data_IF_560309115488
#
_entry.id   IF_560309115488
#
_cell.length_a   1.000
_cell.length_b   1.000
_cell.length_c   1.000
_cell.angle_alpha   90.00
_cell.angle_beta   90.00
_cell.angle_gamma   90.00
#
_symmetry.space_group_name_H-M   'P 1'
#
loop_
_entity.id
_entity.type
_entity.pdbx_description
1 polymer ?
#
# COMPACT_ATOMS: atom_id res chain seq x y z
N UNK A 1 23.44 -28.00 25.49
CA UNK A 1 22.28 -27.98 24.69
C UNK A 1 22.54 -26.26 23.45
N UNK A 2 22.58 -27.10 22.03
CA UNK A 2 23.47 -25.89 21.04
C UNK A 2 21.66 -25.69 21.02
N UNK A 3 21.61 -24.16 20.62
CA UNK A 3 20.14 -23.91 19.71
C UNK A 3 20.06 -24.36 18.54
N UNK A 4 18.64 -24.73 18.38
CA UNK A 4 18.60 -25.17 16.87
C UNK A 4 18.29 -24.02 16.21
N UNK A 5 18.28 -23.60 14.92
CA UNK A 5 18.34 -22.44 14.36
C UNK A 5 16.94 -22.59 13.93
N UNK A 6 16.15 -21.16 14.22
CA UNK A 6 14.78 -21.47 14.36
C UNK A 6 14.64 -21.43 12.45
N UNK A 7 13.68 -22.29 12.64
CA UNK A 7 12.84 -22.28 10.81
C UNK A 7 12.28 -21.10 10.97
N UNK A 8 13.53 -19.72 10.28
CA UNK A 8 12.63 -18.66 9.95
C UNK A 8 11.94 -19.08 8.79
N UNK A 9 10.30 -18.65 8.76
CA UNK A 9 9.63 -18.54 7.40
C UNK A 9 10.54 -18.15 6.07
N UNK A 10 11.05 -18.81 5.33
CA UNK A 10 11.30 -18.55 3.98
C UNK A 10 10.45 -18.07 3.61
N UNK A 11 10.51 -16.55 2.96
CA UNK A 11 9.85 -15.58 2.15
C UNK A 11 10.27 -15.78 0.88
N UNK A 12 9.64 -16.55 -0.04
CA UNK A 12 9.50 -17.36 -1.38
C UNK A 12 10.10 -15.98 -1.88
N UNK A 13 11.27 -16.21 -2.14
CA UNK A 13 11.54 -14.86 -3.35
C UNK A 13 10.89 -14.49 -4.54
N UNK A 14 11.16 -13.25 -5.10
CA UNK A 14 10.22 -12.48 -6.39
C UNK A 14 10.61 -13.35 -7.19
N UNK A 15 9.84 -13.31 -8.77
CA UNK A 15 10.68 -13.06 -9.65
C UNK A 15 12.25 -12.14 -9.84
N UNK A 16 12.65 -12.67 -11.36
CA UNK A 16 14.16 -12.17 -10.86
C UNK A 16 14.12 -10.75 -11.30
N UNK A 17 14.56 -9.86 -10.96
CA UNK A 17 14.39 -8.62 -11.19
C UNK A 17 15.30 -8.20 -12.41
N UNK A 18 15.55 -7.13 -13.15
CA UNK A 18 16.55 -6.37 -14.06
C UNK A 18 17.60 -6.14 -13.45
N UNK A 19 18.01 -6.42 -12.38
CA UNK A 19 19.07 -5.80 -11.44
C UNK A 19 19.71 -7.04 -10.83
N UNK A 20 18.79 -8.17 -10.79
CA UNK A 20 19.32 -9.40 -10.56
C UNK A 20 19.80 -10.55 -11.95
N UNK A 21 19.00 -9.52 -13.10
CA UNK A 21 19.69 -10.49 -14.84
C UNK A 21 20.65 -9.51 -15.33
N UNK A 22 21.28 -8.35 -14.61
CA UNK A 22 22.55 -8.04 -15.56
C UNK A 22 23.19 -8.46 -14.40
N UNK A 23 23.09 -8.73 -13.21
CA UNK A 23 24.40 -9.02 -12.00
C UNK A 23 24.51 -10.64 -12.39
N UNK A 24 23.81 -11.41 -12.83
CA UNK A 24 23.91 -12.98 -13.00
C UNK A 24 24.67 -12.69 -14.59
N UNK A 25 24.34 -12.11 -15.39
CA UNK A 25 24.70 -12.04 -16.48
C UNK A 25 26.74 -11.59 -16.77
N UNK A 26 26.63 -10.29 -15.48
CA UNK A 26 28.20 -9.88 -15.05
C UNK A 26 28.97 -10.89 -14.43
N UNK A 27 28.32 -12.02 -13.22
CA UNK A 27 29.12 -13.07 -13.52
C UNK A 27 29.01 -13.91 -14.17
N UNK A 28 28.07 -14.49 -14.95
CA UNK A 28 28.78 -15.55 -16.05
C UNK A 28 30.11 -15.25 -16.69
N UNK A 29 29.83 -13.68 -17.04
CA UNK A 29 30.89 -13.37 -18.22
C UNK A 29 31.99 -13.24 -17.05
N UNK A 30 32.13 -13.33 -15.37
CA UNK A 30 33.54 -13.07 -14.67
C UNK A 30 34.25 -14.29 -15.00
N UNK A 31 32.93 -15.20 -14.57
CA UNK A 31 33.62 -16.52 -14.47
C UNK A 31 34.04 -17.45 -15.69
N UNK A 32 33.23 -16.87 -16.56
CA UNK A 32 34.53 -16.98 -17.62
C UNK A 32 35.47 -16.89 -18.29
N UNK A 33 35.83 -15.68 -17.92
CA UNK A 33 37.10 -15.06 -18.02
C UNK A 33 37.99 -15.67 -16.88
N UNK A 34 37.54 -16.14 -15.47
CA UNK A 34 38.45 -16.59 -14.86
C UNK A 34 38.73 -18.44 -15.04
N UNK A 35 37.73 -19.08 -15.44
CA UNK A 35 38.03 -20.04 -16.31
C UNK A 35 39.21 -19.93 -17.04
N UNK A 36 39.08 -19.00 -18.28
CA UNK A 36 39.91 -18.87 -19.78
C UNK A 36 41.85 -18.23 -18.83
N UNK A 37 41.61 -17.83 -17.72
CA UNK A 37 42.79 -16.94 -17.49
C UNK A 37 43.45 -17.61 -16.07
N UNK A 38 43.12 -18.41 -15.50
CA UNK A 38 43.10 -20.10 -14.59
C UNK A 38 43.28 -18.83 -13.28
N UNK A 39 42.05 -18.09 -12.92
CA UNK A 39 42.51 -17.31 -12.14
C UNK A 39 42.42 -18.25 -10.71
N UNK A 40 42.70 -17.60 -9.76
CA UNK A 40 42.82 -18.37 -8.42
C UNK A 40 41.05 -18.72 -7.78
N UNK A 41 41.52 -19.71 -7.24
CA UNK A 41 39.78 -20.39 -6.89
C UNK A 41 39.14 -19.32 -5.95
N UNK A 42 40.14 -19.35 -4.95
CA UNK A 42 40.05 -18.12 -3.72
C UNK A 42 39.34 -18.99 -2.32
N UNK A 43 38.74 -18.07 -1.45
CA UNK A 43 38.36 -18.45 -0.58
C UNK A 43 36.58 -18.25 -0.16
N UNK A 44 35.89 -19.16 -0.11
CA UNK A 44 34.31 -18.44 0.39
C UNK A 44 34.24 -17.35 0.56
N UNK A 45 33.51 -16.54 0.39
CA UNK A 45 33.21 -15.40 0.27
C UNK A 45 33.95 -14.33 0.30
N UNK A 46 35.27 -14.33 -0.14
CA UNK A 46 36.29 -13.22 0.24
C UNK A 46 37.27 -13.19 -1.31
N UNK A 47 37.62 -13.75 -2.57
CA UNK A 47 37.74 -13.52 -3.75
C UNK A 47 37.97 -14.57 -4.51
N UNK A 48 38.18 -14.52 -6.34
CA UNK A 48 38.36 -15.73 -6.82
C UNK A 48 36.68 -16.23 -7.28
N UNK A 49 37.36 -17.82 -7.91
CA UNK A 49 36.62 -18.18 -8.59
C UNK A 49 34.81 -19.17 -7.53
N UNK A 50 35.33 -19.00 -6.24
CA UNK A 50 34.47 -19.41 -5.63
C UNK A 50 33.28 -18.68 -4.79
N UNK A 51 33.93 -17.27 -4.66
CA UNK A 51 33.05 -16.11 -4.04
C UNK A 51 32.38 -15.99 -5.35
N UNK A 52 32.64 -15.95 -6.84
CA UNK A 52 31.43 -15.51 -7.90
C UNK A 52 30.76 -16.75 -7.97
N UNK A 53 30.69 -18.13 -7.54
CA UNK A 53 30.26 -19.24 -7.87
C UNK A 53 28.94 -19.08 -6.82
N UNK A 54 29.19 -18.38 -5.69
CA UNK A 54 28.21 -18.35 -4.32
C UNK A 54 27.41 -17.42 -4.16
N UNK A 55 28.04 -16.00 -5.01
CA UNK A 55 26.94 -14.98 -5.60
C UNK A 55 26.13 -15.18 -6.66
N UNK A 56 26.32 -15.76 -7.35
CA UNK A 56 25.58 -16.35 -8.33
C UNK A 56 24.92 -17.65 -8.03
N UNK A 57 25.05 -18.38 -6.96
CA UNK A 57 23.71 -19.20 -6.32
C UNK A 57 22.91 -18.70 -5.52
N UNK A 58 23.65 -17.89 -4.88
CA UNK A 58 22.84 -16.46 -3.64
C UNK A 58 21.81 -15.80 -4.79
N UNK A 59 22.67 -15.44 -5.73
CA UNK A 59 20.96 -14.85 -6.57
C UNK A 59 20.10 -15.74 -6.98
N UNK A 60 20.31 -16.77 -7.43
CA UNK A 60 19.43 -17.49 -8.13
C UNK A 60 18.81 -18.31 -6.70
N UNK A 61 18.92 -18.53 -5.70
CA UNK A 61 18.33 -19.17 -4.51
C UNK A 61 17.77 -18.30 -3.97
N UNK A 62 17.75 -17.03 -3.77
CA UNK A 62 16.64 -15.62 -3.61
C UNK A 62 15.39 -15.31 -4.07
N UNK A 63 15.34 -15.82 -5.21
CA UNK A 63 14.43 -15.91 -6.32
C UNK A 63 14.04 -17.05 -6.98
N UNK A 64 12.46 -17.12 -6.97
CA UNK A 64 11.43 -18.34 -7.42
C UNK A 64 11.63 -19.02 -8.84
N UNK A 65 13.09 -19.27 -8.85
CA UNK A 65 13.56 -19.72 -10.10
C UNK A 65 14.03 -20.72 -9.93
N UNK A 66 13.19 -22.38 -9.53
CA UNK A 66 13.15 -23.30 -9.87
C UNK A 66 14.31 -23.91 -11.17
N UNK A 67 15.72 -22.95 -10.84
CA UNK A 67 16.51 -23.95 -11.92
C UNK A 67 17.56 -24.74 -11.22
N UNK A 68 17.60 -25.89 -12.48
CA UNK A 68 18.40 -26.79 -12.59
C UNK A 68 19.99 -26.41 -12.58
N UNK A 69 20.45 -25.04 -13.20
CA UNK A 69 21.20 -23.75 -12.75
C UNK A 69 21.72 -23.60 -11.69
N UNK A 70 20.78 -23.49 -10.48
CA UNK A 70 21.04 -23.71 -9.15
C UNK A 70 21.88 -24.63 -8.94
N UNK A 71 21.10 -25.61 -8.82
CA UNK A 71 21.89 -26.62 -8.22
C UNK A 71 23.00 -27.17 -8.86
N UNK A 72 22.99 -27.04 -10.29
CA UNK A 72 24.13 -27.46 -10.72
C UNK A 72 25.62 -26.43 -10.56
N UNK A 73 25.49 -25.41 -10.92
CA UNK A 73 26.59 -24.15 -9.71
C UNK A 73 26.77 -24.66 -8.79
N UNK A 74 25.70 -24.98 -7.47
CA UNK A 74 26.36 -25.20 -6.17
C UNK A 74 27.07 -26.95 -6.04
N UNK A 75 26.77 -27.99 -6.63
CA UNK A 75 27.32 -28.90 -6.96
C UNK A 75 28.54 -28.56 -7.60
N UNK A 76 29.25 -27.85 -8.76
CA UNK A 76 30.40 -27.52 -9.23
C UNK A 76 31.22 -26.27 -7.84
N UNK A 77 30.77 -25.67 -7.50
CA UNK A 77 31.38 -25.33 -6.25
C UNK A 77 31.93 -25.84 -5.18
N UNK A 78 30.95 -27.69 -5.00
CA UNK A 78 31.27 -28.40 -3.87
C UNK A 78 32.70 -28.96 -4.50
N UNK A 79 32.56 -29.19 -5.95
CA UNK A 79 33.46 -30.00 -6.60
C UNK A 79 34.68 -29.26 -6.47
N UNK A 80 35.07 -28.09 -6.90
CA UNK A 80 36.11 -27.58 -6.70
C UNK A 80 36.62 -27.34 -5.57
N UNK A 81 35.98 -26.98 -4.36
CA UNK A 81 36.17 -27.13 -2.98
C UNK A 81 36.35 -27.87 -2.35
N UNK A 82 36.50 -29.18 -2.87
CA UNK A 82 37.23 -30.57 -2.31
C UNK A 82 38.65 -30.24 -3.03
N UNK A 83 38.74 -30.28 -4.21
CA UNK A 83 40.06 -30.08 -5.13
C UNK A 83 41.41 -29.16 -4.99
N UNK A 84 40.82 -28.15 -4.83
CA UNK A 84 41.89 -27.16 -4.49
C UNK A 84 41.62 -26.05 -3.40
N UNK A 85 43.28 -26.08 -2.77
CA UNK A 85 43.07 -25.30 -1.67
C UNK A 85 42.89 -23.52 -1.85
N UNK A 86 42.37 -23.17 -1.50
CA UNK A 86 41.57 -21.27 -1.75
C UNK A 86 42.82 -20.55 -2.04
N UNK A 87 43.91 -21.19 -2.45
CA UNK A 87 45.13 -19.78 -2.70
C UNK A 87 45.89 -20.84 -4.31
N UNK A 88 45.50 -21.71 -4.38
CA UNK A 88 45.23 -22.67 -5.57
C UNK A 88 45.04 -21.96 -7.27
N UNK A 89 45.79 -21.85 -8.03
CA UNK A 89 45.00 -21.54 -9.35
C UNK A 89 43.91 -22.94 -10.20
N UNK A 90 43.10 -22.39 -10.67
CA UNK A 90 42.79 -23.51 -11.56
C UNK A 90 43.70 -24.19 -12.48
N UNK A 91 43.60 -25.43 -12.74
CA UNK A 91 44.62 -26.01 -13.67
C UNK A 91 43.73 -25.85 -15.09
N UNK A 92 44.54 -26.06 -15.68
CA UNK A 92 43.76 -25.85 -17.65
C UNK A 92 42.73 -26.90 -18.24
N UNK A 93 42.45 -27.99 -17.75
CA UNK A 93 41.47 -28.68 -17.72
C UNK A 93 40.35 -28.32 -17.04
N UNK A 94 40.14 -27.96 -15.93
CA UNK A 94 39.11 -27.28 -15.03
C UNK A 94 38.75 -26.01 -15.13
N UNK A 95 39.87 -25.08 -15.90
CA UNK A 95 39.34 -24.18 -16.28
C UNK A 95 38.54 -24.10 -17.34
N UNK A 96 38.89 -25.11 -18.58
CA UNK A 96 38.03 -25.49 -19.63
C UNK A 96 36.64 -25.65 -19.19
N UNK A 97 36.80 -26.59 -18.49
CA UNK A 97 35.78 -27.16 -18.02
C UNK A 97 34.25 -26.46 -16.92
N UNK A 98 34.77 -25.32 -16.63
CA UNK A 98 34.45 -23.99 -16.09
C UNK A 98 33.67 -23.33 -17.04
N UNK A 99 34.64 -23.22 -17.66
CA UNK A 99 34.22 -22.19 -18.75
C UNK A 99 32.95 -23.06 -19.91
N UNK A 100 33.14 -24.37 -20.17
CA UNK A 100 31.99 -25.15 -20.72
C UNK A 100 31.02 -25.18 -19.91
N UNK A 101 30.71 -25.14 -18.91
CA UNK A 101 29.85 -25.45 -17.50
C UNK A 101 28.98 -23.89 -17.69
N UNK A 102 29.36 -22.69 -17.26
CA UNK A 102 29.22 -21.16 -17.84
C UNK A 102 28.42 -21.00 -18.87
N UNK A 103 28.73 -21.73 -20.01
CA UNK A 103 28.81 -21.47 -21.45
C UNK A 103 26.96 -22.08 -21.25
N UNK A 104 27.13 -23.50 -20.54
CA UNK A 104 26.07 -24.51 -20.57
C UNK A 104 24.50 -23.81 -19.35
N UNK A 105 24.78 -22.99 -18.56
CA UNK A 105 24.32 -22.69 -17.81
C UNK A 105 23.55 -20.90 -18.44
N UNK A 106 24.23 -20.34 -19.07
CA UNK A 106 24.02 -18.94 -19.95
C UNK A 106 22.82 -19.18 -20.71
N UNK A 107 22.66 -20.51 -21.23
CA UNK A 107 22.10 -21.06 -22.49
C UNK A 107 20.79 -21.65 -21.45
N UNK A 108 20.40 -22.13 -20.38
CA UNK A 108 19.58 -22.25 -19.49
C UNK A 108 18.91 -21.17 -19.05
N UNK A 109 20.00 -20.22 -18.69
CA UNK A 109 19.05 -19.20 -17.75
C UNK A 109 18.44 -18.13 -18.79
N UNK A 110 19.14 -18.71 -20.23
CA UNK A 110 18.62 -17.56 -21.65
C UNK A 110 17.26 -18.14 -21.89
N UNK A 111 16.88 -19.41 -21.56
CA UNK A 111 15.63 -20.00 -21.76
C UNK A 111 14.88 -20.28 -21.02
N UNK A 112 15.19 -20.08 -19.25
CA UNK A 112 14.39 -19.72 -18.81
C UNK A 112 13.93 -18.57 -18.69
N UNK A 113 14.61 -17.41 -18.75
CA UNK A 113 14.00 -15.78 -19.00
C UNK A 113 13.20 -15.78 -20.43
N UNK A 114 13.57 -16.29 -21.28
CA UNK A 114 13.48 -16.85 -22.31
C UNK A 114 11.53 -16.69 -22.44
N UNK A 115 11.38 -17.66 -21.70
CA UNK A 115 9.82 -18.04 -21.06
C UNK A 115 8.92 -16.77 -20.12
N UNK A 116 9.66 -16.20 -19.60
CA UNK A 116 9.29 -15.48 -19.00
C UNK A 116 8.37 -14.35 -19.89
N UNK A 117 6.76 -14.28 -19.47
CA UNK A 117 6.61 -12.99 -19.83
C UNK A 117 6.66 -11.61 -18.95
N UNK A 118 7.20 -10.65 -19.51
CA UNK A 118 7.58 -9.29 -18.44
C UNK A 118 6.54 -7.83 -18.98
N UNK A 119 6.05 -7.40 -18.79
CA UNK A 119 4.99 -6.59 -18.75
C UNK A 119 5.53 -5.57 -18.45
N UNK A 120 6.07 -4.20 -19.32
CA UNK A 120 6.90 -3.31 -18.71
C UNK A 120 5.98 -2.58 -18.26
N UNK A 121 6.55 -1.33 -16.98
CA UNK A 121 5.74 -0.35 -16.20
C UNK A 121 5.54 0.56 -17.73
N UNK A 122 4.35 1.26 -17.58
CA UNK A 122 3.69 2.62 -18.44
C UNK A 122 4.71 3.77 -17.76
N UNK A 123 4.65 4.46 -19.10
CA UNK A 123 4.76 6.28 -18.52
C UNK A 123 3.79 6.57 -17.83
N UNK A 124 3.64 6.60 -16.46
CA UNK A 124 2.54 7.30 -15.63
C UNK A 124 2.96 8.15 -15.76
N UNK A 125 4.19 8.95 -15.81
CA UNK A 125 4.84 10.52 -16.07
C UNK A 125 5.23 10.90 -14.67
N UNK A 126 4.18 12.06 -13.94
CA UNK A 126 4.79 12.41 -12.91
C UNK A 126 4.50 11.28 -11.09
N UNK A 127 3.76 10.37 -11.53
CA UNK A 127 3.44 9.30 -10.30
C UNK A 127 4.71 8.14 -10.46
N UNK A 128 5.01 8.67 -8.69
CA UNK A 128 5.91 7.06 -8.58
C UNK A 128 5.31 5.86 -8.51
N UNK A 129 6.01 4.85 -9.47
CA UNK A 129 5.10 3.21 -10.54
C UNK A 129 5.61 2.37 -9.51
N UNK A 130 7.02 2.88 -8.75
CA UNK A 130 6.96 2.16 -7.12
C UNK A 130 5.66 2.14 -6.15
N UNK A 131 5.94 3.36 -5.89
CA UNK A 131 4.30 3.62 -5.01
C UNK A 131 3.05 3.47 -5.52
N UNK A 132 2.88 2.95 -6.74
CA UNK A 132 1.52 2.59 -6.76
C UNK A 132 1.07 1.49 -6.88
N UNK A 133 2.47 0.33 -7.25
CA UNK A 133 2.79 -0.86 -7.12
C UNK A 133 2.52 -1.41 -5.09
N UNK A 134 3.00 -1.17 -4.62
CA UNK A 134 3.94 -1.62 -3.33
C UNK A 134 3.63 -0.36 -2.32
N UNK A 135 2.84 0.34 -2.68
CA UNK A 135 2.30 1.59 -1.52
C UNK A 135 1.36 2.19 -2.09
N UNK A 136 -0.03 1.80 -2.53
CA UNK A 136 -1.37 2.47 -2.81
C UNK A 136 -1.60 3.16 -1.91
N UNK A 137 -1.80 3.16 -0.84
CA UNK A 137 -2.15 4.02 0.51
C UNK A 137 -0.99 5.51 0.85
N UNK A 138 0.25 5.28 0.04
CA UNK A 138 0.56 6.94 -0.28
C UNK A 138 -0.05 7.97 -1.20
N UNK A 139 -1.01 7.13 -1.76
CA UNK A 139 -2.40 8.42 -2.73
C UNK A 139 -3.08 8.90 -1.48
N UNK A 140 -3.32 8.94 -0.42
CA UNK A 140 -4.01 9.50 0.78
C UNK A 140 -3.26 9.85 2.29
N UNK A 141 -3.72 10.37 2.74
CA UNK A 141 -2.93 10.50 4.37
C UNK A 141 -3.72 9.19 5.03
N UNK A 142 -3.03 8.98 6.44
CA UNK A 142 -3.32 7.51 6.45
C UNK A 142 -4.85 7.19 7.36
N UNK A 143 -5.42 8.28 7.99
CA UNK A 143 -6.52 8.37 8.42
C UNK A 143 -7.27 8.48 7.70
N UNK A 144 -7.38 8.90 6.09
CA UNK A 144 -8.48 8.30 5.22
C UNK A 144 -8.12 7.03 4.65
N UNK A 145 -7.14 6.46 4.14
CA UNK A 145 -6.72 4.89 3.52
C UNK A 145 -7.60 4.42 5.27
N UNK A 146 -7.07 4.39 5.91
CA UNK A 146 -7.58 3.57 7.59
C UNK A 146 -9.13 3.62 7.50
N UNK A 147 -9.96 4.92 7.42
CA UNK A 147 -11.25 4.67 6.84
C UNK A 147 -11.99 4.14 6.02
N UNK A 148 -11.62 3.85 4.83
CA UNK A 148 -11.84 2.74 3.89
C UNK A 148 -11.59 1.38 3.81
N UNK A 149 -12.81 0.82 3.79
CA UNK A 149 -12.71 -0.47 4.17
C UNK A 149 -11.82 -1.53 3.26
N UNK A 150 -12.25 -2.25 3.40
CA UNK A 150 -11.34 -3.79 2.83
C UNK A 150 -11.00 -4.10 1.35
N UNK A 151 -12.78 -3.78 0.98
CA UNK A 151 -13.18 -4.26 -0.95
C UNK A 151 -12.56 -2.34 -1.85
N UNK A 152 -12.69 -1.66 -0.50
CA UNK A 152 -12.29 -0.26 -1.34
C UNK A 152 -11.23 0.13 -1.18
N UNK A 153 -10.06 -0.52 -0.31
CA UNK A 153 -8.79 -0.54 -0.19
C UNK A 153 -8.20 -1.08 -1.05
N UNK A 154 -9.42 -2.75 -1.79
CA UNK A 154 -8.73 -3.52 -3.03
C UNK A 154 -8.98 -3.44 -4.57
N UNK A 155 -10.29 -2.20 -4.23
CA UNK A 155 -9.88 -1.70 -5.67
C UNK A 155 -9.08 -0.54 -6.07
N UNK A 156 -8.76 0.50 -5.09
CA UNK A 156 -7.92 1.60 -5.21
C UNK A 156 -6.30 0.68 -5.62
N UNK A 157 -6.27 -0.49 -4.64
CA UNK A 157 -4.61 -1.16 -5.27
C UNK A 157 -4.45 -1.69 -6.38
N UNK A 158 -5.77 -2.04 -7.17
CA UNK A 158 -6.34 -3.08 -8.58
C UNK A 158 -5.87 -1.64 -9.70
N UNK A 159 -6.65 -0.53 -9.03
CA UNK A 159 -6.66 0.79 -9.97
C UNK A 159 -5.14 1.31 -10.40
N UNK A 160 -4.66 1.41 -9.33
CA UNK A 160 -2.84 1.76 -9.27
C UNK A 160 -2.16 0.54 -10.05
N UNK A 161 -2.45 -0.60 -10.17
CA UNK A 161 -1.45 -2.11 -10.79
C UNK A 161 -2.21 -1.82 -11.93
N UNK A 162 -3.22 -1.39 -12.71
CA UNK A 162 -3.36 -1.19 -14.17
C UNK A 162 -3.02 -0.02 -14.76
N UNK A 163 -3.45 0.89 -13.80
CA UNK A 163 -2.61 1.98 -14.27
C UNK A 163 -1.14 1.96 -15.05
N UNK A 164 -0.23 1.34 -14.18
CA UNK A 164 1.06 0.59 -14.08
C UNK A 164 1.26 -0.10 -15.14
N UNK A 165 0.25 -1.07 -15.91
CA UNK A 165 0.30 -1.96 -17.18
C UNK A 165 -0.65 -1.35 -18.31
N UNK A 166 -0.38 0.01 -18.24
CA UNK A 166 -1.45 0.62 -19.31
C UNK A 166 -2.73 -0.18 -20.13
N UNK A 167 -3.53 -0.54 -18.16
CA UNK A 167 -4.96 -0.68 -19.07
C UNK A 167 -5.65 0.31 -18.37
N UNK A 168 -5.84 1.75 -19.11
CA UNK A 168 -6.57 2.75 -18.41
C UNK A 168 -7.24 2.62 -18.66
N UNK A 169 -8.90 1.98 -19.20
CA UNK A 169 -10.36 1.54 -18.75
C UNK A 169 -10.19 0.38 -17.09
N UNK A 170 -9.54 0.01 -17.42
CA UNK A 170 -9.27 -0.58 -16.07
C UNK A 170 -9.59 0.01 -14.95
N UNK A 171 -8.09 1.13 -15.02
CA UNK A 171 -7.99 1.89 -13.90
C UNK A 171 -8.94 2.78 -13.57
N UNK A 172 -9.73 2.86 -14.42
CA UNK A 172 -10.75 3.86 -14.40
C UNK A 172 -11.60 3.52 -13.98
N UNK A 173 -12.30 2.31 -14.65
CA UNK A 173 -13.78 2.15 -13.58
C UNK A 173 -12.97 1.45 -12.14
N UNK A 174 -12.26 0.82 -11.97
CA UNK A 174 -11.89 0.35 -10.08
C UNK A 174 -11.60 1.63 -9.24
N UNK A 175 -11.12 2.57 -9.73
CA UNK A 175 -11.06 3.98 -9.04
C UNK A 175 -12.67 4.46 -9.10
N UNK A 176 -13.53 4.15 -9.96
CA UNK A 176 -14.75 4.79 -9.96
C UNK A 176 -15.41 4.30 -9.19
N UNK A 177 -15.13 2.55 -8.77
CA UNK A 177 -15.96 1.51 -8.08
C UNK A 177 -15.67 2.01 -6.68
N UNK A 178 -14.41 2.72 -6.34
CA UNK A 178 -13.92 2.40 -4.85
C UNK A 178 -14.51 4.20 -4.82
N UNK A 179 -14.84 5.12 -5.61
CA UNK A 179 -15.07 6.13 -5.43
C UNK A 179 -16.67 5.90 -5.16
N UNK A 180 -17.42 5.22 -5.79
CA UNK A 180 -18.74 5.13 -5.46
C UNK A 180 -19.16 4.28 -4.00
N UNK A 181 -18.63 3.35 -3.58
CA UNK A 181 -18.47 2.89 -2.34
C UNK A 181 -18.82 4.34 -1.74
N UNK A 182 -17.28 4.93 -1.41
CA UNK A 182 -17.25 6.04 -0.78
C UNK A 182 -18.26 7.01 -0.68
N UNK A 183 -19.31 7.26 -1.68
CA UNK A 183 -20.00 8.12 -1.76
C UNK A 183 -21.28 7.60 -1.39
N UNK A 184 -21.74 6.37 -1.30
CA UNK A 184 -22.86 6.06 -0.80
C UNK A 184 -22.41 5.87 0.78
N UNK A 185 -21.44 5.77 1.14
CA UNK A 185 -21.04 5.89 2.73
C UNK A 185 -21.23 7.16 2.97
N UNK A 186 -21.21 8.20 2.24
CA UNK A 186 -21.74 9.54 2.74
C UNK A 186 -22.67 9.78 2.27
N UNK A 187 -23.38 9.40 1.77
CA UNK A 187 -24.67 9.55 1.22
C UNK A 187 -25.71 9.27 2.65
N UNK A 188 -25.34 7.88 2.81
CA UNK A 188 -25.90 7.32 3.94
C UNK A 188 -26.11 8.13 5.45
N UNK A 189 -24.61 8.89 5.56
CA UNK A 189 -23.95 9.92 6.78
C UNK A 189 -25.13 10.93 6.31
N UNK A 190 -25.31 11.58 5.16
CA UNK A 190 -25.76 12.62 5.19
C UNK A 190 -27.18 12.61 5.75
N UNK A 191 -28.10 11.04 5.22
CA UNK A 191 -29.27 11.22 4.90
C UNK A 191 -30.15 10.31 5.79
N UNK A 192 -29.56 9.95 6.50
CA UNK A 192 -29.78 8.23 7.46
C UNK A 192 -30.26 6.81 6.45
N UNK A 193 -30.20 7.75 5.57
CA UNK A 193 -31.21 6.87 4.57
C UNK A 193 -30.47 5.71 3.91
N UNK A 194 -30.21 4.45 3.70
CA UNK A 194 -29.47 3.37 3.30
C UNK A 194 -29.92 3.43 1.63
N UNK A 195 -29.15 3.98 0.88
CA UNK A 195 -28.74 3.93 -0.61
C UNK A 195 -28.56 2.52 -1.23
N UNK A 196 -29.72 2.02 -1.57
CA UNK A 196 -29.90 0.92 -2.65
C UNK A 196 -29.75 1.18 -4.43
N UNK A 197 -30.19 2.74 -4.24
CA UNK A 197 -29.97 2.77 -5.75
C UNK A 197 -28.76 3.37 -6.08
N UNK A 198 -28.58 3.25 -8.11
CA UNK A 198 -27.57 3.49 -8.87
C UNK A 198 -26.89 4.99 -8.18
N UNK A 199 -25.70 4.97 -8.37
CA UNK A 199 -24.64 6.24 -8.41
C UNK A 199 -25.24 7.87 -8.88
N UNK A 200 -26.01 7.39 -9.88
CA UNK A 200 -26.71 8.48 -10.71
C UNK A 200 -27.69 9.38 -9.34
N UNK A 201 -28.36 8.48 -9.10
CA UNK A 201 -29.53 8.98 -8.12
C UNK A 201 -28.81 9.36 -6.64
N UNK A 202 -28.02 8.42 -6.19
CA UNK A 202 -27.02 8.52 -5.06
C UNK A 202 -26.88 10.39 -5.30
N UNK A 203 -25.97 10.53 -6.38
CA UNK A 203 -25.54 12.11 -6.55
C UNK A 203 -26.51 12.96 -7.23
N UNK A 204 -27.91 12.55 -7.54
CA UNK A 204 -28.67 13.73 -7.87
C UNK A 204 -29.97 13.57 -6.57
N UNK A 205 -29.79 12.61 -5.59
CA UNK A 205 -30.36 13.00 -4.12
C UNK A 205 -29.47 14.22 -3.60
N UNK A 206 -27.71 13.85 -3.34
CA UNK A 206 -26.95 14.72 -2.52
C UNK A 206 -27.19 16.43 -3.36
N UNK A 207 -27.12 16.47 -4.62
CA UNK A 207 -27.36 17.78 -5.65
C UNK A 207 -28.39 18.31 -4.98
N UNK A 208 -29.72 17.46 -4.75
CA UNK A 208 -30.62 18.30 -4.28
C UNK A 208 -31.04 18.56 -3.08
N UNK A 209 -30.25 17.80 -1.89
CA UNK A 209 -29.91 18.64 -1.06
C UNK A 209 -29.59 19.41 -0.40
N UNK A 210 -28.24 19.36 -1.12
CA UNK A 210 -27.85 20.87 -1.17
C UNK A 210 -28.08 22.24 -1.70
N UNK A 211 -29.31 21.79 -2.78
CA UNK A 211 -29.95 22.82 -3.68
C UNK A 211 -31.22 23.64 -2.87
N UNK A 212 -31.49 22.62 -2.15
CA UNK A 212 -32.55 23.44 -1.10
C UNK A 212 -32.25 24.68 -0.32
N UNK A 213 -31.00 24.83 -0.13
CA UNK A 213 -30.43 25.48 0.48
C UNK A 213 -30.03 27.09 -0.20
N UNK A 214 -30.87 26.78 -1.70
CA UNK A 214 -29.82 28.14 -2.28
C UNK A 214 -30.90 28.14 -3.47
N UNK A 215 -31.81 29.32 -3.35
CA UNK A 215 -32.82 29.96 -4.02
C UNK A 215 -32.40 30.49 -5.85
N UNK A 216 -31.10 30.16 -6.90
CA UNK A 216 -30.99 30.13 -7.86
C UNK A 216 -31.86 28.88 -8.72
N UNK A 217 -31.94 29.41 -9.99
CA UNK A 217 -32.46 28.93 -10.96
C UNK A 217 -31.87 28.22 -11.87
N UNK A 218 -30.59 28.83 -12.24
CA UNK A 218 -29.38 28.50 -13.20
C UNK A 218 -28.90 27.71 -12.76
N UNK A 219 -28.73 26.02 -13.66
CA UNK A 219 -27.87 25.26 -13.16
C UNK A 219 -26.57 25.30 -13.23
N UNK A 220 -26.01 26.32 -14.26
CA UNK A 220 -24.44 26.60 -13.72
C UNK A 220 -23.86 27.70 -13.00
N UNK A 221 -25.14 28.33 -12.23
CA UNK A 221 -24.61 29.18 -11.05
C UNK A 221 -25.04 28.32 -9.75
N UNK A 222 -25.55 27.11 -9.98
CA UNK A 222 -26.02 26.08 -9.04
C UNK A 222 -24.48 25.49 -8.92
N UNK A 223 -24.18 24.94 -9.58
CA UNK A 223 -22.97 24.39 -9.55
C UNK A 223 -21.68 24.99 -9.34
N UNK A 224 -21.78 26.72 -9.53
CA UNK A 224 -21.05 27.08 -8.90
C UNK A 224 -20.60 27.12 -7.30
N UNK A 225 -21.52 26.95 -6.37
CA UNK A 225 -22.18 26.99 -5.11
C UNK A 225 -22.11 26.09 -4.45
N UNK A 226 -21.56 24.33 -5.19
CA UNK A 226 -21.62 23.27 -4.87
C UNK A 226 -20.27 23.42 -4.24
N UNK A 227 -19.95 22.35 -3.06
CA UNK A 227 -18.13 21.96 -2.81
C UNK A 227 -17.86 21.32 -3.58
N UNK A 228 -16.21 21.47 -3.83
CA UNK A 228 -15.93 21.17 -4.57
C UNK A 228 -15.87 19.81 -4.81
N UNK A 229 -15.90 18.85 -3.78
CA UNK A 229 -16.75 17.22 -4.15
C UNK A 229 -17.31 17.22 -4.88
N UNK A 230 -18.35 17.68 -4.86
CA UNK A 230 -19.68 17.64 -6.06
C UNK A 230 -19.78 17.88 -7.20
N UNK A 231 -18.40 18.87 -7.48
CA UNK A 231 -18.37 18.86 -8.88
C UNK A 231 -16.90 18.23 -9.70
N UNK A 232 -15.93 17.18 -8.65
CA UNK A 232 -15.20 16.20 -9.00
C UNK A 232 -16.64 15.22 -9.19
N UNK A 233 -17.56 14.81 -8.94
CA UNK A 233 -18.59 13.93 -8.90
C UNK A 233 -19.09 13.58 -10.05
N UNK A 234 -19.37 15.30 -10.36
CA UNK A 234 -19.88 15.16 -12.12
C UNK A 234 -19.21 14.79 -12.73
N UNK A 235 -18.23 15.29 -12.94
CA UNK A 235 -16.54 14.93 -13.48
C UNK A 235 -16.36 13.29 -14.03
N UNK A 236 -16.53 12.82 -12.89
CA UNK A 236 -16.25 11.63 -12.95
C UNK A 236 -17.60 10.30 -13.38
N UNK A 237 -19.06 11.07 -13.01
CA UNK A 237 -20.17 10.41 -13.77
C UNK A 237 -20.01 10.74 -15.38
N UNK A 238 -19.57 11.56 -15.74
CA UNK A 238 -19.53 11.50 -17.19
C UNK A 238 -18.51 10.35 -17.76
N UNK A 239 -17.25 10.54 -17.18
CA UNK A 239 -16.16 9.51 -16.89
C UNK A 239 -16.87 8.14 -16.88
N UNK A 240 -17.55 7.48 -16.00
CA UNK A 240 -18.10 6.32 -16.13
C UNK A 240 -19.06 5.46 -17.37
N UNK A 241 -19.81 7.22 -17.66
CA UNK A 241 -20.79 6.63 -18.49
C UNK A 241 -19.69 6.05 -19.95
N UNK A 242 -18.70 6.98 -19.86
CA UNK A 242 -17.98 7.24 -20.93
C UNK A 242 -17.08 5.74 -21.39
N UNK A 243 -16.52 5.20 -20.26
CA UNK A 243 -15.97 3.71 -19.91
C UNK A 243 -16.67 2.71 -20.02
N UNK A 244 -18.35 3.03 -19.75
CA UNK A 244 -19.10 1.81 -20.12
C UNK A 244 -19.80 1.46 -21.65
N UNK A 245 -19.00 2.35 -22.25
CA UNK A 245 -19.25 2.38 -23.94
C UNK A 245 -18.48 1.71 -24.48
N UNK A 246 -18.87 0.72 -25.31
CA UNK A 246 -17.67 -0.14 -25.92
C UNK A 246 -17.01 0.64 -26.86
N UNK A 247 -17.34 1.50 -27.69
CA UNK A 247 -16.40 2.59 -28.95
C UNK A 247 -16.00 3.33 -28.34
N UNK A 248 -15.66 3.61 -26.89
CA UNK A 248 -14.93 4.51 -25.98
C UNK A 248 -13.75 3.85 -25.45
N UNK A 249 -12.59 4.64 -24.91
CA UNK A 249 -11.81 4.28 -24.13
C UNK A 249 -10.62 5.11 -23.57
N UNK A 250 -10.74 5.60 -22.50
CA UNK A 250 -9.85 6.19 -22.02
C UNK A 250 -8.42 6.38 -22.35
N UNK A 251 -7.47 7.58 -22.25
CA UNK A 251 -6.27 7.53 -22.68
C UNK A 251 -5.71 7.16 -21.67
N UNK A 252 -4.34 6.77 -21.55
CA UNK A 252 -3.42 6.71 -20.58
C UNK A 252 -3.61 7.99 -19.13
N UNK A 253 -3.26 9.06 -20.01
CA UNK A 253 -3.34 10.41 -19.42
C UNK A 253 -4.38 10.47 -18.62
N UNK A 254 -6.16 10.49 -19.45
CA UNK A 254 -7.43 10.16 -18.65
C UNK A 254 -7.02 9.43 -17.38
N UNK A 255 -6.74 8.13 -17.77
CA UNK A 255 -6.95 7.34 -16.56
C UNK A 255 -6.46 7.92 -15.11
N UNK A 256 -4.70 8.54 -15.29
CA UNK A 256 -4.12 9.00 -14.08
C UNK A 256 -5.13 10.12 -13.58
N UNK A 257 -5.42 10.97 -14.77
CA UNK A 257 -6.02 11.96 -13.77
C UNK A 257 -7.48 11.64 -13.15
N UNK A 258 -8.27 10.60 -13.91
CA UNK A 258 -9.27 10.30 -12.63
C UNK A 258 -8.66 9.06 -11.28
N UNK A 259 -7.80 9.01 -11.87
CA UNK A 259 -7.26 7.88 -10.38
C UNK A 259 -6.93 9.35 -8.95
N UNK A 260 -6.51 10.56 -9.90
CA UNK A 260 -5.47 11.43 -9.21
C UNK A 260 -7.27 12.30 -8.40
N UNK A 261 -7.87 12.60 -9.38
CA UNK A 261 -9.52 12.77 -8.93
C UNK A 261 -10.02 12.08 -7.77
N UNK A 262 -10.15 11.01 -8.25
CA UNK A 262 -10.69 10.08 -7.46
C UNK A 262 -10.13 10.12 -6.20
N UNK A 263 -8.76 9.92 -5.39
CA UNK A 263 -7.88 10.26 -4.35
C UNK A 263 -8.29 11.44 -3.79
N UNK A 264 -8.22 12.36 -4.70
CA UNK A 264 -8.70 13.69 -4.03
C UNK A 264 -10.11 13.90 -3.24
N UNK A 265 -11.11 13.01 -4.21
CA UNK A 265 -12.72 13.22 -3.84
C UNK A 265 -12.70 12.08 -2.82
N UNK A 266 -12.25 11.09 -2.33
CA UNK A 266 -12.20 10.30 -1.55
C UNK A 266 -11.65 10.88 -0.24
N UNK A 267 -10.37 11.70 -0.39
CA UNK A 267 -10.28 12.38 0.75
C UNK A 267 -11.35 13.82 1.45
N UNK A 268 -11.62 14.91 0.37
CA UNK A 268 -12.58 15.43 0.29
C UNK A 268 -13.87 14.61 0.99
N UNK A 269 -14.27 13.86 1.01
CA UNK A 269 -15.46 13.09 1.23
C UNK A 269 -15.27 13.06 2.72
N UNK A 270 -13.93 11.94 2.72
CA UNK A 270 -13.97 11.98 4.40
C UNK A 270 -13.79 13.55 5.38
N UNK A 271 -13.13 13.98 4.40
CA UNK A 271 -12.93 15.69 5.69
C UNK A 271 -14.96 16.10 5.56
N UNK A 272 -15.50 16.03 4.48
CA UNK A 272 -17.35 16.28 4.88
C UNK A 272 -17.76 15.36 5.82
N UNK A 273 -17.57 14.57 6.18
CA UNK A 273 -18.10 13.14 7.54
C UNK A 273 -17.13 13.79 8.64
N UNK A 274 -16.23 13.58 8.19
CA UNK A 274 -15.31 13.97 9.95
C UNK A 274 -15.83 15.28 10.49
N UNK A 275 -15.93 16.39 9.77
CA UNK A 275 -16.14 17.85 9.94
C UNK A 275 -17.71 17.65 10.54
N UNK A 276 -18.46 17.19 9.91
CA UNK A 276 -19.64 17.00 10.29
C UNK A 276 -19.99 16.39 11.92
N UNK A 277 -19.40 15.38 11.82
CA UNK A 277 -19.23 14.76 13.10
C UNK A 277 -18.29 15.16 14.49
N UNK A 278 -17.32 16.02 14.25
CA UNK A 278 -16.59 16.89 14.77
C UNK A 278 -17.75 18.27 15.17
N UNK A 279 -18.21 18.99 14.01
CA UNK A 279 -19.35 19.89 14.68
C UNK A 279 -20.63 19.37 15.43
N UNK A 280 -21.30 18.23 15.67
CA UNK A 280 -21.89 17.65 16.01
C UNK A 280 -21.67 17.20 17.66
N UNK A 281 -20.07 16.70 17.37
CA UNK A 281 -19.61 16.87 19.09
C UNK A 281 -19.18 18.48 19.29
N UNK A 282 -18.80 19.31 18.76
CA UNK A 282 -18.56 20.37 18.92
C UNK A 282 -19.84 20.97 19.90
N UNK A 283 -20.93 20.93 19.30
CA UNK A 283 -22.56 21.38 19.87
C UNK A 283 -23.16 19.78 20.95
N UNK A 284 -22.47 19.02 20.75
CA UNK A 284 -22.73 18.38 22.00
C UNK A 284 -23.02 19.11 23.65
N UNK A 285 -23.53 18.49 24.70
CA UNK A 285 -23.17 19.02 25.81
C UNK A 285 -22.57 18.91 26.70
N UNK A 286 -21.41 19.15 26.46
CA UNK A 286 -20.76 18.34 27.21
C UNK A 286 -19.81 19.26 28.48
N UNK A 287 -21.17 20.38 29.12
CA UNK A 287 -21.17 21.13 29.95
C UNK A 287 -20.82 20.80 31.02
N UNK A 288 -21.68 19.83 32.01
CA UNK A 288 -22.03 18.99 32.63
C UNK A 288 -20.61 17.99 33.39
N UNK A 289 -19.49 17.69 32.40
CA UNK A 289 -18.19 16.90 32.77
C UNK A 289 -17.25 17.89 33.37
N UNK A 290 -17.99 17.18 35.26
CA UNK A 290 -16.51 17.65 36.39
C UNK A 290 -15.25 16.81 36.10
N UNK A 291 -14.51 17.44 35.56
CA UNK A 291 -13.10 17.05 34.94
C UNK A 291 -12.10 17.33 36.21
N UNK A 292 -12.24 18.51 36.89
CA UNK A 292 -11.76 19.05 37.95
C UNK A 292 -10.96 18.43 39.06
N UNK A 293 -9.64 18.21 38.97
CA UNK A 293 -9.13 17.73 40.39
C UNK A 293 -9.13 16.06 39.81
N UNK A 294 -9.32 15.56 38.96
CA UNK A 294 -9.33 14.01 39.10
C UNK A 294 -7.89 13.68 38.03
N UNK A 295 -6.91 13.06 38.20
CA UNK A 295 -5.88 12.13 37.60
C UNK A 295 -5.49 12.33 36.21
N UNK A 296 -4.41 11.86 35.29
CA UNK A 296 -4.54 12.24 33.62
C UNK A 296 -5.24 11.09 33.18
N UNK A 297 -5.43 9.89 33.95
CA UNK A 297 -5.96 8.50 33.70
C UNK A 297 -7.37 8.82 34.08
N UNK A 298 -7.91 9.66 35.26
CA UNK A 298 -9.11 9.35 35.76
C UNK A 298 -9.97 10.33 34.75
N UNK A 299 -9.08 12.05 33.76
CA UNK A 299 -9.94 12.46 33.03
C UNK A 299 -9.96 12.23 31.84
N UNK A 300 -8.97 10.75 31.23
CA UNK A 300 -9.01 10.68 29.74
C UNK A 300 -10.27 9.70 30.09
N UNK A 301 -10.35 8.69 30.81
CA UNK A 301 -11.45 7.40 31.23
C UNK A 301 -13.07 8.01 30.98
N UNK A 302 -12.83 9.20 31.98
CA UNK A 302 -14.16 9.91 31.80
C UNK A 302 -14.74 10.21 30.65
N UNK A 303 -13.91 11.26 30.04
CA UNK A 303 -13.78 11.46 28.80
C UNK A 303 -14.38 9.97 27.50
N UNK A 304 -13.55 9.18 27.78
CA UNK A 304 -13.99 7.72 27.14
C UNK A 304 -15.35 7.54 27.40
N UNK A 305 -15.57 7.54 28.93
CA UNK A 305 -17.05 6.92 29.21
C UNK A 305 -18.19 7.68 28.38
N UNK A 306 -17.93 9.11 28.70
CA UNK A 306 -18.91 10.31 28.09
C UNK A 306 -19.21 9.78 26.52
N UNK A 307 -17.91 9.42 25.51
CA UNK A 307 -17.78 9.98 24.50
C UNK A 307 -19.31 8.23 24.21
N UNK A 308 -18.68 7.17 24.74
CA UNK A 308 -19.61 5.59 24.63
C UNK A 308 -20.89 6.30 25.14
N UNK A 309 -21.58 6.90 26.10
CA UNK A 309 -22.63 7.03 26.82
C UNK A 309 -23.65 8.56 25.55
N UNK A 310 -22.73 9.28 25.17
CA UNK A 310 -23.55 9.96 24.09
C UNK A 310 -23.57 9.27 22.98
N UNK A 311 -22.97 7.78 22.48
CA UNK A 311 -23.00 7.11 21.62
C UNK A 311 -22.10 7.50 20.30
N UNK A 312 -21.18 8.37 20.37
CA UNK A 312 -20.48 8.84 19.43
C UNK A 312 -19.01 7.60 19.15
N UNK A 313 -19.26 6.27 19.52
CA UNK A 313 -18.58 5.58 19.42
C UNK A 313 -18.73 4.27 18.83
N UNK A 314 -17.98 3.50 17.74
CA UNK A 314 -18.44 2.59 17.11
C UNK A 314 -17.96 0.90 17.99
N UNK A 315 -18.67 0.20 18.09
CA UNK A 315 -18.40 -0.50 19.29
C UNK A 315 -17.61 -0.35 20.32
N UNK A 316 -17.73 0.79 20.76
CA UNK A 316 -16.92 1.11 22.12
C UNK A 316 -15.82 1.77 21.81
N UNK A 317 -15.65 1.81 20.54
CA UNK A 317 -13.76 2.13 19.89
C UNK A 317 -14.28 3.87 19.74
N UNK A 318 -13.31 4.51 20.55
CA UNK A 318 -13.41 5.74 20.82
C UNK A 318 -11.75 6.46 19.64
N UNK A 319 -11.98 6.98 18.94
CA UNK A 319 -11.36 7.93 18.45
C UNK A 319 -10.36 9.38 19.28
N UNK A 320 -9.09 8.42 18.78
CA UNK A 320 -7.75 9.63 20.07
C UNK A 320 -8.14 11.10 19.61
N UNK A 321 -8.65 11.47 18.57
CA UNK A 321 -8.37 12.63 17.63
C UNK A 321 -9.71 13.74 18.28
N UNK A 322 -10.73 13.16 18.11
CA UNK A 322 -12.23 13.39 18.67
C UNK A 322 -11.40 13.77 20.37
N UNK A 323 -11.00 12.88 21.26
CA UNK A 323 -10.40 13.11 22.46
C UNK A 323 -9.73 14.59 22.92
N UNK A 324 -8.57 15.06 22.08
CA UNK A 324 -8.11 16.04 22.29
C UNK A 324 -8.73 17.26 21.10
N UNK A 325 -9.78 17.07 20.94
CA UNK A 325 -10.57 18.18 20.26
C UNK A 325 -11.96 18.60 21.20
N UNK A 326 -12.31 18.04 21.89
CA UNK A 326 -13.29 17.99 23.15
C UNK A 326 -12.61 18.44 24.49
N UNK A 327 -11.34 18.02 24.79
CA UNK A 327 -10.34 17.98 25.70
C UNK A 327 -10.51 19.36 26.41
N UNK A 328 -9.97 20.29 25.80
CA UNK A 328 -9.50 21.78 25.90
C UNK A 328 -10.85 22.08 26.22
N UNK A 329 -11.84 22.32 25.70
CA UNK A 329 -13.36 22.52 26.17
C UNK A 329 -14.27 22.29 27.41
N UNK A 330 -13.74 21.13 28.05
CA UNK A 330 -13.82 20.40 29.48
C UNK A 330 -12.60 20.64 30.40
N UNK A 331 -11.98 21.73 29.87
CA UNK A 331 -11.29 21.58 30.93
C UNK A 331 -9.62 21.32 31.24
N UNK A 332 -9.68 19.72 30.18
CA UNK A 332 -8.76 19.02 29.90
C UNK A 332 -7.49 19.70 28.80
N UNK A 333 -5.98 20.05 29.53
CA UNK A 333 -5.32 19.93 28.53
C UNK A 333 -4.72 18.95 27.46
N UNK A 334 -4.21 18.97 26.63
CA UNK A 334 -3.62 18.23 25.60
C UNK A 334 -2.61 16.90 26.20
N UNK A 335 -1.82 17.66 26.60
CA UNK A 335 -0.93 17.07 27.66
C UNK A 335 -1.14 15.82 28.97
N UNK A 336 -2.45 16.28 29.13
CA UNK A 336 -3.22 15.62 30.50
C UNK A 336 -3.88 14.81 30.09
N UNK A 337 -4.51 14.53 28.79
CA UNK A 337 -4.92 13.57 27.28
C UNK A 337 -4.21 12.34 27.53
N UNK A 338 -3.08 13.15 26.87
CA UNK A 338 -2.12 12.35 26.08
C UNK A 338 -1.11 11.43 27.47
N UNK A 339 -0.67 11.82 28.37
CA UNK A 339 -0.78 11.07 29.79
C UNK A 339 -1.73 10.32 30.18
N UNK A 340 -2.64 10.55 30.35
CA UNK A 340 -4.05 9.90 30.66
C UNK A 340 -4.06 8.76 29.65
N UNK A 341 -3.82 8.53 28.08
CA UNK A 341 -4.39 7.59 27.37
C UNK A 341 -3.07 6.98 27.52
N UNK A 342 -1.71 6.95 28.05
CA UNK A 342 -0.45 6.43 28.11
C UNK A 342 -0.60 5.54 29.33
N UNK A 343 -1.78 6.43 30.14
CA UNK A 343 -1.43 5.69 31.62
C UNK A 343 -2.41 4.30 31.84
N UNK A 344 -3.84 4.87 30.84
CA UNK A 344 -4.62 3.89 30.71
C UNK A 344 -4.60 2.17 29.86
N UNK A 345 -3.13 3.20 28.72
CA UNK A 345 -2.76 1.74 27.80
C UNK A 345 -1.45 1.00 29.02
N UNK A 346 -1.14 1.28 29.77
CA UNK A 346 0.17 0.90 30.38
C UNK A 346 -0.71 0.06 32.03
N UNK A 347 -1.97 0.27 32.31
CA UNK A 347 -2.66 -0.20 33.37
C UNK A 347 -3.33 -1.63 33.13
N UNK A 348 -3.10 -2.02 31.70
CA UNK A 348 -3.57 -2.86 30.91
C UNK A 348 -5.06 -3.32 31.10
N UNK A 349 -6.11 -2.25 31.74
CA UNK A 349 -7.31 -2.83 32.19
C UNK A 349 -7.89 -2.08 30.81
N UNK A 350 -8.47 -3.06 30.08
CA UNK A 350 -9.56 -3.00 29.25
C UNK A 350 -9.26 -2.72 27.82
N UNK A 351 -8.32 -1.98 27.48
CA UNK A 351 -8.16 -0.92 26.75
C UNK A 351 -7.27 -1.38 25.63
N UNK A 352 -7.32 -1.71 23.88
CA UNK A 352 -5.90 -1.53 23.33
C UNK A 352 -6.16 -0.77 21.86
N UNK A 353 -4.34 0.43 22.10
CA UNK A 353 -4.71 1.12 20.67
C UNK A 353 -4.70 0.43 19.49
N UNK A 354 -5.31 0.51 18.37
CA UNK A 354 -5.61 0.30 16.93
C UNK A 354 -5.79 1.25 16.07
N UNK A 355 -5.09 1.90 15.19
CA UNK A 355 -5.37 2.49 14.26
C UNK A 355 -5.92 3.91 14.39
N UNK A 356 -5.46 4.27 15.25
CA UNK A 356 -5.78 5.80 16.09
C UNK A 356 -6.93 5.50 16.78
N UNK A 357 -7.95 4.03 17.10
CA UNK A 357 -8.98 4.28 18.19
C UNK A 357 -8.32 3.55 19.18
N UNK A 358 -9.11 3.92 20.24
CA UNK A 358 -8.87 3.63 21.48
C UNK A 358 -10.39 2.79 22.11
N UNK A 359 -9.30 1.06 21.48
CA UNK A 359 -10.67 -0.12 21.88
C UNK A 359 -10.67 -0.87 22.83
N UNK A 360 -12.08 -1.07 23.70
CA UNK A 360 -11.88 -2.29 24.64
C UNK A 360 -11.25 -3.26 24.67
N UNK A 361 -10.67 -3.93 25.24
CA UNK A 361 -10.44 -5.57 25.13
C UNK A 361 -11.14 -7.12 25.28
#
# INVERSE_FOLDING_TARGET
MTPTPDSSSSTKGGPLSLVDALELGSLLNRLEAAGINQEAVGEQGVDGVLLLLDDFATILRSRDIDSDVAIAVVRHMQEISEEYEPNDNLDEDDGRDLEKKVGAWRRLLENELGKEQRIAAADVGLLDVDGLLNRPESLFDETVWNWLDSSTKADVREACKTLVIDCPTSSVVLSLRALEHCLRVWHEEKTESKLEAAWGTALGQLINEFQEKTDSNDVMEQLSDLPPVLSNLFYLKEKRNEVTHPDKSPSSQEARRSLMIMAATISEIHEEIHDRKVAEYESGDFEDIDVEGLSAENAFMTLVEEFIEQGFTDDGAVDVSRLKAVGPKIGVSENKLENGMMDALMSGEGYEPENGLFMPI
#
